data_IF_648108267460
#
_entry.id   IF_648108267460
#
_cell.length_a   1.000
_cell.length_b   1.000
_cell.length_c   1.000
_cell.angle_alpha   90.00
_cell.angle_beta   90.00
_cell.angle_gamma   90.00
#
_symmetry.space_group_name_H-M   'P 1'
#
loop_
_entity.id
_entity.type
_entity.pdbx_description
1 polymer ?
#
# COMPACT_ATOMS: atom_id res chain seq x y z
N UNK A 1 4.40 17.85 10.37
CA UNK A 1 3.02 17.28 10.43
C UNK A 1 3.25 16.83 11.75
N UNK A 2 2.82 16.74 12.91
CA UNK A 2 2.75 16.21 14.31
C UNK A 2 2.15 14.91 14.37
N UNK A 3 3.03 13.70 14.01
CA UNK A 3 2.35 11.95 14.22
C UNK A 3 3.04 11.56 15.38
N UNK A 4 2.14 11.12 16.03
CA UNK A 4 2.60 10.26 16.94
C UNK A 4 2.77 8.95 17.01
N UNK A 5 3.70 8.64 17.39
CA UNK A 5 4.29 6.92 16.81
C UNK A 5 3.27 6.10 17.65
N UNK A 6 2.89 6.55 18.77
CA UNK A 6 1.35 5.71 18.88
C UNK A 6 0.08 5.54 18.14
N UNK A 7 -0.39 6.36 17.32
CA UNK A 7 -0.89 5.76 16.46
C UNK A 7 -0.64 5.03 15.31
N UNK A 8 0.72 4.40 14.95
CA UNK A 8 0.72 3.52 14.31
C UNK A 8 0.60 1.80 14.62
N UNK A 9 -0.34 1.88 14.96
CA UNK A 9 -1.05 0.47 15.77
C UNK A 9 -1.26 -0.77 14.78
N UNK A 10 -1.53 -0.92 12.86
CA UNK A 10 -2.30 -1.68 12.44
C UNK A 10 -0.77 -2.34 11.84
N UNK A 11 -0.47 -3.55 11.98
CA UNK A 11 0.34 -4.18 11.25
C UNK A 11 0.16 -4.14 9.85
N UNK A 12 0.96 -4.15 8.98
CA UNK A 12 0.68 -4.38 7.21
C UNK A 12 2.02 -5.12 6.98
N UNK A 13 2.48 -5.87 5.65
CA UNK A 13 2.64 -5.91 4.94
C UNK A 13 3.22 -5.79 3.34
N UNK A 14 4.37 -5.03 3.47
CA UNK A 14 4.28 -4.38 1.50
C UNK A 14 4.94 -5.46 0.22
N UNK A 15 4.38 -6.38 -0.17
CA UNK A 15 4.76 -7.03 -1.01
C UNK A 15 5.13 -6.76 -2.73
N UNK A 16 5.83 -7.94 -2.89
CA UNK A 16 6.07 -7.91 -4.50
C UNK A 16 5.84 -9.34 -5.31
N UNK A 17 4.91 -9.14 -6.08
CA UNK A 17 4.14 -10.20 -6.60
C UNK A 17 5.10 -10.31 -7.92
N UNK A 18 5.76 -11.33 -8.48
CA UNK A 18 5.90 -11.62 -9.51
C UNK A 18 5.40 -12.35 -10.34
N UNK A 19 4.76 -12.86 -11.70
CA UNK A 19 4.35 -13.63 -12.25
C UNK A 19 5.49 -14.28 -13.32
N UNK A 20 5.31 -15.30 -13.54
CA UNK A 20 6.34 -15.85 -14.37
C UNK A 20 6.00 -16.77 -14.77
N UNK A 21 5.72 -17.58 -16.34
CA UNK A 21 5.34 -18.62 -17.04
C UNK A 21 5.81 -19.55 -16.92
N UNK A 22 5.83 -21.05 -16.46
CA UNK A 22 6.55 -22.18 -16.88
C UNK A 22 6.86 -22.62 -18.03
N UNK A 23 7.67 -23.85 -18.52
CA UNK A 23 8.18 -24.48 -19.72
C UNK A 23 6.72 -24.82 -20.40
N UNK A 24 5.49 -25.25 -19.54
CA UNK A 24 3.95 -25.55 -20.31
C UNK A 24 3.44 -24.82 -20.37
N UNK A 25 3.35 -23.54 -19.96
CA UNK A 25 2.75 -22.61 -20.21
C UNK A 25 2.07 -21.83 -18.95
N UNK A 26 1.96 -22.62 -17.98
CA UNK A 26 1.55 -22.13 -16.79
C UNK A 26 2.42 -20.79 -16.35
N UNK A 27 1.09 -19.54 -15.46
CA UNK A 27 1.62 -18.78 -14.69
C UNK A 27 1.85 -19.19 -13.29
N UNK A 28 3.14 -18.88 -12.86
CA UNK A 28 3.17 -19.03 -11.43
C UNK A 28 3.58 -17.87 -10.70
N UNK A 29 2.67 -17.20 -9.69
CA UNK A 29 2.56 -16.13 -9.10
C UNK A 29 3.77 -16.08 -7.56
N UNK A 30 4.65 -15.68 -7.54
CA UNK A 30 5.56 -16.16 -6.16
C UNK A 30 5.73 -13.89 -5.76
N UNK A 31 5.46 -14.56 -4.31
CA UNK A 31 5.03 -13.27 -3.90
C UNK A 31 6.79 -13.10 -2.15
N UNK A 32 7.01 -12.00 -2.69
CA UNK A 32 7.88 -11.43 -1.41
C UNK A 32 7.98 -10.49 -0.53
N UNK A 33 7.71 -10.61 0.41
CA UNK A 33 7.38 -9.24 1.35
C UNK A 33 8.46 -8.91 1.29
N UNK A 34 8.54 -7.18 1.22
CA UNK A 34 9.32 -6.69 0.81
C UNK A 34 9.68 -6.05 1.93
N UNK A 35 8.59 -5.45 2.82
CA UNK A 35 8.95 -4.70 3.92
C UNK A 35 7.64 -4.76 4.80
N UNK A 36 7.94 -5.26 6.78
CA UNK A 36 6.58 -5.28 7.59
C UNK A 36 7.18 -4.01 8.23
N UNK A 37 5.95 -3.48 8.49
CA UNK A 37 5.68 -2.53 9.41
C UNK A 37 4.54 -1.67 10.45
N UNK A 38 4.97 -1.52 10.84
CA UNK A 38 3.43 -0.80 11.42
C UNK A 38 2.54 0.50 11.06
N UNK A 39 1.63 0.96 11.08
CA UNK A 39 0.80 2.03 9.87
C UNK A 39 -0.26 2.30 10.94
N UNK A 40 -0.53 3.33 10.23
CA UNK A 40 -1.72 4.23 10.75
C UNK A 40 -2.70 4.38 9.58
N UNK A 41 -4.11 3.62 10.36
CA UNK A 41 -5.11 3.38 8.78
C UNK A 41 -5.82 4.73 8.62
N UNK A 42 -6.62 5.58 7.79
CA UNK A 42 -7.05 6.26 7.88
C UNK A 42 -8.26 6.12 6.37
N UNK A 43 -9.35 5.85 6.49
CA UNK A 43 -10.09 5.83 5.47
C UNK A 43 -10.21 7.49 4.78
N UNK A 44 -10.39 7.08 3.18
CA UNK A 44 -10.20 8.26 2.80
C UNK A 44 -11.32 9.38 1.85
N UNK A 45 -11.73 10.33 2.45
CA UNK A 45 -12.70 10.69 2.13
C UNK A 45 -13.05 11.32 0.36
N UNK A 46 -14.08 11.65 -0.26
CA UNK A 46 -14.39 11.75 -1.58
C UNK A 46 -13.50 12.86 -1.77
N UNK A 47 -13.44 13.91 -0.70
CA UNK A 47 -12.50 15.16 -1.46
C UNK A 47 -11.36 14.92 -1.44
N UNK A 48 -10.26 13.65 -0.36
CA UNK A 48 -9.52 13.50 -0.37
C UNK A 48 -8.82 12.53 -1.91
N UNK A 49 -9.85 12.11 -2.27
CA UNK A 49 -9.87 11.69 -3.16
C UNK A 49 -9.75 12.12 -4.87
N UNK A 50 -10.97 13.03 -4.73
CA UNK A 50 -10.29 13.97 -5.99
C UNK A 50 -8.96 14.94 -5.81
N UNK A 51 -9.00 15.15 -4.70
CA UNK A 51 -7.60 15.67 -5.08
C UNK A 51 -5.91 14.84 -4.97
N UNK A 52 -6.50 13.16 -4.89
CA UNK A 52 -5.11 12.58 -5.16
C UNK A 52 -5.64 12.29 -6.69
N UNK A 53 -6.67 12.62 -7.11
CA UNK A 53 -6.63 12.16 -8.71
C UNK A 53 -6.74 10.67 -8.62
N UNK A 54 -7.66 10.37 -7.65
CA UNK A 54 -8.59 8.50 -7.39
C UNK A 54 -9.54 8.53 -7.85
N UNK A 55 -9.79 6.86 -8.12
CA UNK A 55 -11.27 6.50 -8.77
C UNK A 55 -11.91 6.35 -7.48
N UNK A 56 -13.12 6.83 -7.56
CA UNK A 56 -14.64 6.74 -6.50
C UNK A 56 -14.82 5.74 -6.38
N UNK A 57 -14.58 4.57 -7.16
CA UNK A 57 -15.30 3.53 -7.44
C UNK A 57 -15.21 2.13 -6.54
N UNK A 58 -13.61 2.05 -5.77
CA UNK A 58 -13.49 1.09 -4.58
C UNK A 58 -13.07 1.91 -3.43
N UNK A 59 -13.14 1.05 -2.01
CA UNK A 59 -12.77 0.93 -1.09
C UNK A 59 -10.90 2.17 -0.91
N UNK A 60 -10.75 3.04 -0.78
CA UNK A 60 -10.01 3.73 -0.22
C UNK A 60 -9.47 4.10 0.91
N UNK A 61 -8.41 3.42 1.38
CA UNK A 61 -7.58 3.74 2.26
C UNK A 61 -6.42 4.32 2.49
N UNK A 62 -5.83 5.04 3.01
CA UNK A 62 -4.25 5.70 3.47
C UNK A 62 -3.71 5.02 4.52
N UNK A 63 -2.50 4.04 3.96
CA UNK A 63 -1.47 3.91 5.46
C UNK A 63 -0.75 4.92 5.55
N UNK A 64 -0.16 5.67 6.74
CA UNK A 64 0.87 6.33 7.21
C UNK A 64 1.98 5.34 7.91
N UNK A 65 3.26 5.45 7.21
CA UNK A 65 4.19 4.54 7.81
C UNK A 65 5.36 5.31 8.35
N UNK A 66 6.59 4.77 9.28
CA UNK A 66 7.39 5.49 8.86
C UNK A 66 8.02 5.38 7.98
N UNK A 67 9.34 6.03 7.19
CA UNK A 67 10.06 5.93 6.10
C UNK A 67 10.88 5.15 6.27
N UNK A 68 11.22 4.49 4.99
CA UNK A 68 11.74 3.37 4.54
C UNK A 68 12.72 3.50 3.58
N UNK A 69 13.96 3.28 3.51
CA UNK A 69 14.86 3.09 2.40
C UNK A 69 14.89 2.43 1.58
N UNK A 70 14.04 1.37 1.65
CA UNK A 70 13.37 0.01 0.67
C UNK A 70 12.46 0.78 -0.24
N UNK A 71 12.87 0.33 -1.38
CA UNK A 71 12.02 0.69 -3.03
C UNK A 71 10.61 -0.05 -3.15
N UNK A 72 10.03 0.83 -2.54
CA UNK A 72 8.40 0.76 -2.14
C UNK A 72 8.00 1.47 -3.83
N UNK A 73 6.92 0.45 -4.76
CA UNK A 73 6.73 1.75 -5.77
C UNK A 73 4.76 0.47 -5.94
N UNK A 74 4.33 1.86 -7.16
CA UNK A 74 3.04 0.92 -7.49
C UNK A 74 2.49 -0.01 -7.88
N UNK A 75 3.68 -0.86 -8.21
CA UNK A 75 3.73 -2.27 -8.63
C UNK A 75 3.66 -3.11 -7.49
N UNK A 76 3.73 -3.01 -6.43
CA UNK A 76 3.73 -4.24 -5.31
C UNK A 76 2.43 -3.31 -4.24
N UNK A 77 1.41 -4.38 -3.35
CA UNK A 77 0.69 -4.16 -3.08
C UNK A 77 0.95 -4.64 -1.38
N UNK A 78 -0.40 -3.87 -1.14
CA UNK A 78 -0.25 -3.68 0.79
C UNK A 78 -1.62 -4.68 1.19
N UNK A 79 -0.50 -5.88 2.23
CA UNK A 79 -1.64 -6.83 2.99
C UNK A 79 -1.50 -6.40 4.53
N UNK A 80 -3.14 -6.22 4.43
CA UNK A 80 -3.49 -5.57 6.00
C UNK A 80 -4.49 -6.50 6.46
N UNK A 81 -4.68 -7.55 7.62
CA UNK A 81 -5.41 -8.06 8.10
C UNK A 81 -5.83 -9.18 7.07
N UNK A 82 -5.50 -9.85 6.21
CA UNK A 82 -5.90 -10.94 4.97
C UNK A 82 -6.29 -10.37 4.05
N UNK A 83 -6.50 -8.68 3.73
CA UNK A 83 -6.97 -7.97 2.89
C UNK A 83 -5.52 -7.65 1.89
N UNK A 84 -6.05 -7.52 0.69
CA UNK A 84 -5.19 -7.05 -0.01
C UNK A 84 -5.37 -5.99 -0.87
N UNK A 85 -4.48 -4.89 -0.74
CA UNK A 85 -4.85 -3.47 -1.53
C UNK A 85 -3.57 -3.08 -2.08
N UNK A 86 -4.38 -2.59 -4.01
CA UNK A 86 -3.09 -2.02 -4.43
C UNK A 86 -2.72 -0.45 -4.02
N UNK A 87 -1.79 -0.48 -4.43
CA UNK A 87 -1.16 0.98 -4.34
C UNK A 87 -1.23 1.54 -5.07
N UNK A 88 -2.22 3.28 -5.22
CA UNK A 88 -2.40 4.14 -6.04
C UNK A 88 -1.54 5.19 -6.23
N UNK A 89 -0.64 4.77 -4.88
CA UNK A 89 -0.71 6.98 -4.84
C UNK A 89 0.93 6.80 -3.69
N UNK A 90 1.56 7.24 -4.28
CA UNK A 90 2.68 7.58 -2.99
C UNK A 90 3.26 8.65 -2.33
N UNK A 91 3.13 9.05 -1.53
CA UNK A 91 3.47 10.55 -1.47
C UNK A 91 4.72 10.64 0.13
N UNK A 92 5.76 10.95 -0.28
CA UNK A 92 7.48 10.17 0.33
C UNK A 92 7.41 12.27 0.87
N UNK A 93 7.09 12.39 2.27
CA UNK A 93 7.26 13.58 2.78
C UNK A 93 8.89 13.84 2.54
N UNK A 94 8.67 14.59 1.36
CA UNK A 94 10.38 14.89 0.87
C UNK A 94 11.30 15.30 2.64
N UNK A 95 10.96 16.32 2.90
CA UNK A 95 11.89 17.22 4.13
C UNK A 95 12.60 16.55 5.00
N UNK A 96 11.64 16.12 5.50
CA UNK A 96 11.85 15.66 6.83
C UNK A 96 12.03 13.97 6.86
N UNK A 97 11.73 13.35 5.83
CA UNK A 97 11.56 11.79 5.71
C UNK A 97 11.65 11.00 6.98
N UNK A 98 10.75 11.26 7.56
CA UNK A 98 10.23 10.20 8.72
C UNK A 98 8.98 9.67 8.61
N UNK A 99 8.58 9.97 7.77
CA UNK A 99 6.85 9.13 7.46
C UNK A 99 6.45 9.19 5.91
N UNK A 100 5.92 8.22 5.29
CA UNK A 100 5.25 8.06 4.26
C UNK A 100 4.11 7.67 3.95
N UNK A 101 2.90 8.42 2.86
CA UNK A 101 1.67 7.78 2.93
C UNK A 101 1.58 7.09 1.69
N UNK A 102 0.99 5.64 1.46
CA UNK A 102 0.64 4.99 0.61
C UNK A 102 -1.20 5.09 0.88
N UNK A 103 -1.33 5.25 -0.40
CA UNK A 103 -2.60 5.42 -1.10
C UNK A 103 -3.56 4.47 -1.01
N UNK A 104 -3.96 3.42 -0.90
CA UNK A 104 -4.48 2.05 -1.56
C UNK A 104 -5.78 1.86 -2.13
N UNK A 105 -6.29 1.15 -2.47
CA UNK A 105 -7.74 0.87 -3.05
C UNK A 105 -7.56 -0.89 -2.47
N UNK A 106 -8.79 -0.92 -2.10
CA UNK A 106 -8.82 -2.95 -1.81
C UNK A 106 -8.70 -3.63 -2.93
N UNK A 107 -7.97 -4.64 -3.59
CA UNK A 107 -8.13 -5.62 -4.69
C UNK A 107 -9.29 -6.56 -4.65
N UNK A 108 -10.17 -6.19 -5.58
CA UNK A 108 -11.42 -7.20 -5.67
C UNK A 108 -10.87 -8.18 -6.06
N UNK A 109 -10.95 -9.45 -6.02
CA UNK A 109 -10.64 -10.39 -6.85
C UNK A 109 -12.25 -10.65 -7.19
N UNK A 110 -12.64 -10.90 -8.61
CA UNK A 110 -13.48 -10.89 -9.30
C UNK A 110 -13.38 -12.52 -9.46
N UNK A 111 -14.09 -12.84 -8.32
CA UNK A 111 -14.03 -14.60 -8.46
C UNK A 111 -14.89 -15.46 -9.75
#
# INVERSE_FOLDING_TARGET
MNINPGELKHRIQIIHRDRTADADGYDTITETVVHTCSAKLTQISGTELVQANADFARTKVRFLIRHTAKSIDQKMLVRYAGTDYEIVYLNRYGDTREYMEIWCERLTQEG
#
